data_IF_874495297768
#
_entry.id   IF_874495297768
#
_cell.length_a   1.000
_cell.length_b   1.000
_cell.length_c   1.000
_cell.angle_alpha   90.00
_cell.angle_beta   90.00
_cell.angle_gamma   90.00
#
_symmetry.space_group_name_H-M   'P 1'
#
loop_
_entity.id
_entity.type
_entity.pdbx_description
1 polymer ?
#
# COMPACT_ATOMS: atom_id res chain seq x y z
N UNK A 1 18.42 1.89 4.85
CA UNK A 1 17.06 1.54 3.83
C UNK A 1 15.85 2.22 4.94
N UNK A 2 14.93 2.02 4.20
CA UNK A 2 13.56 2.30 4.05
C UNK A 2 12.77 1.75 4.24
N UNK A 3 11.73 1.51 4.91
CA UNK A 3 10.56 -0.05 4.97
C UNK A 3 9.31 1.12 5.49
N UNK A 4 8.37 0.28 4.29
CA UNK A 4 6.90 1.05 4.40
C UNK A 4 6.04 -0.07 4.61
N UNK A 5 5.16 -0.16 5.95
CA UNK A 5 4.13 -0.99 5.13
C UNK A 5 2.88 -0.86 4.68
N UNK A 6 2.45 -1.74 3.39
CA UNK A 6 1.33 -1.78 2.75
C UNK A 6 -0.09 -2.60 3.19
N UNK A 7 -1.16 -2.74 2.62
CA UNK A 7 -1.80 -2.98 2.92
C UNK A 7 -2.37 -4.00 1.61
N UNK A 8 -2.84 -5.07 1.23
CA UNK A 8 -3.34 -5.85 0.24
C UNK A 8 -4.52 -5.86 0.25
N UNK A 9 -5.64 -5.84 -0.67
CA UNK A 9 -7.01 -6.27 -1.02
C UNK A 9 -7.04 -6.42 -2.17
N UNK A 10 -8.75 -7.17 -2.21
CA UNK A 10 -8.16 -7.87 -3.98
C UNK A 10 -9.90 -6.90 -4.26
N UNK A 11 -10.01 -6.25 -5.49
CA UNK A 11 -10.99 -5.54 -6.24
C UNK A 11 -11.83 -6.14 -6.64
N UNK A 12 -13.11 -6.32 -5.62
CA UNK A 12 -14.01 -8.00 -6.70
C UNK A 12 -14.69 -7.18 -8.11
N UNK A 13 -14.88 -6.34 -8.48
CA UNK A 13 -14.74 -6.12 -10.09
C UNK A 13 -13.85 -6.20 -10.87
N UNK A 14 -12.33 -6.12 -10.78
CA UNK A 14 -11.58 -6.02 -11.47
C UNK A 14 -11.07 -7.10 -11.20
N UNK A 15 -10.87 -7.99 -10.07
CA UNK A 15 -10.19 -8.99 -9.55
C UNK A 15 -8.82 -8.95 -9.37
N UNK A 16 -8.30 -7.18 -9.74
CA UNK A 16 -7.00 -6.90 -9.42
C UNK A 16 -6.88 -6.91 -7.57
N UNK A 17 -5.19 -7.19 -7.78
CA UNK A 17 -5.02 -6.72 -6.23
C UNK A 17 -5.13 -5.06 -6.09
N UNK A 18 -5.33 -4.96 -5.24
CA UNK A 18 -4.74 -3.03 -5.08
C UNK A 18 -3.99 -3.07 -3.69
N UNK A 19 -3.19 -1.99 -3.55
CA UNK A 19 -2.23 -1.61 -2.46
C UNK A 19 -2.14 -0.65 -2.27
N UNK A 20 -1.70 -0.23 -0.58
CA UNK A 20 -1.56 1.01 -0.41
C UNK A 20 -1.13 1.30 0.83
N UNK A 21 0.29 2.54 0.71
CA UNK A 21 0.38 2.27 2.31
C UNK A 21 -0.25 3.65 3.00
N UNK A 22 -0.70 3.31 4.32
CA UNK A 22 -1.26 3.31 5.55
C UNK A 22 -0.84 5.46 5.74
N UNK A 23 -1.29 6.17 5.36
CA UNK A 23 -1.32 7.35 5.95
C UNK A 23 -0.65 8.46 4.74
N UNK A 24 -0.42 7.53 3.89
CA UNK A 24 0.87 8.50 2.60
C UNK A 24 -0.80 8.37 1.15
N UNK A 25 -1.44 9.31 1.01
CA UNK A 25 -1.93 9.27 0.37
C UNK A 25 -1.27 9.36 -1.20
N UNK A 26 -1.32 8.95 -2.03
CA UNK A 26 -0.30 9.18 -3.28
C UNK A 26 0.33 7.66 -3.60
N UNK A 27 0.59 7.08 -2.18
CA UNK A 27 1.19 5.83 -2.50
C UNK A 27 0.29 4.48 -2.25
N UNK A 28 -0.34 4.34 -3.81
CA UNK A 28 -0.97 3.37 -3.74
C UNK A 28 -0.87 2.56 -5.72
N UNK A 29 -1.38 1.81 -5.51
CA UNK A 29 -1.13 1.25 -6.97
C UNK A 29 -2.31 -0.80 -7.01
N UNK A 30 -2.04 -1.09 -8.00
CA UNK A 30 -2.77 -2.04 -8.43
C UNK A 30 -1.86 -3.38 -9.53
N UNK A 31 -1.89 -4.67 -9.37
CA UNK A 31 -0.78 -5.66 -9.92
C UNK A 31 -2.37 -7.15 -9.83
N UNK A 32 -1.68 -7.39 -10.85
CA UNK A 32 -2.74 -9.03 -10.87
C UNK A 32 -2.18 -10.02 -10.20
N UNK A 33 -1.40 -10.03 -9.77
CA UNK A 33 -0.79 -10.88 -8.01
C UNK A 33 -0.34 -9.86 -7.25
N UNK A 34 0.39 -10.53 -6.01
CA UNK A 34 0.96 -9.48 -4.86
C UNK A 34 2.61 -9.31 -5.47
N UNK A 35 3.05 -9.98 -6.38
CA UNK A 35 4.27 -9.43 -6.61
C UNK A 35 4.25 -8.75 -7.24
N UNK A 36 3.56 -8.87 -8.47
CA UNK A 36 3.53 -7.21 -9.36
C UNK A 36 3.16 -6.22 -8.31
N UNK A 37 1.83 -6.17 -7.89
CA UNK A 37 1.57 -5.35 -7.22
C UNK A 37 2.76 -4.64 -6.06
N UNK A 38 3.65 -5.08 -5.44
CA UNK A 38 4.79 -5.09 -4.85
C UNK A 38 5.94 -4.44 -5.23
N UNK A 39 6.04 -4.73 -6.76
CA UNK A 39 6.87 -3.91 -7.98
C UNK A 39 6.68 -2.78 -8.26
N UNK A 40 5.09 -3.05 -8.44
CA UNK A 40 4.56 -1.85 -8.76
C UNK A 40 4.32 -0.30 -7.57
N UNK A 41 3.61 -0.61 -6.36
CA UNK A 41 4.37 -0.38 -5.33
C UNK A 41 5.31 0.33 -5.59
N UNK A 42 6.43 -0.56 -5.49
CA UNK A 42 7.63 0.54 -5.32
C UNK A 42 8.23 1.60 -6.27
N UNK A 43 7.34 0.94 -7.19
CA UNK A 43 8.71 2.23 -8.28
C UNK A 43 7.29 3.50 -8.15
N UNK A 44 6.03 3.51 -7.92
CA UNK A 44 5.30 4.70 -7.06
C UNK A 44 6.10 5.34 -5.76
N UNK A 45 6.79 4.73 -4.94
CA UNK A 45 7.18 5.04 -3.79
C UNK A 45 8.34 5.71 -4.28
N UNK A 46 9.08 5.02 -4.89
CA UNK A 46 10.35 5.77 -5.64
C UNK A 46 10.67 7.00 -6.09
N UNK A 47 9.22 7.14 -6.51
CA UNK A 47 9.14 8.18 -7.38
C UNK A 47 8.42 9.81 -6.54
N UNK A 48 7.57 9.09 -5.48
CA UNK A 48 7.08 9.95 -4.45
C UNK A 48 8.23 10.44 -3.53
N UNK A 49 9.54 9.75 -3.34
CA UNK A 49 10.25 9.75 -2.61
C UNK A 49 11.14 10.53 -3.22
N UNK A 50 11.56 11.32 -4.30
CA UNK A 50 12.34 12.27 -5.53
C UNK A 50 11.33 13.71 -4.69
N UNK A 51 10.27 13.83 -4.00
CA UNK A 51 9.85 14.97 -3.64
C UNK A 51 10.07 14.92 -1.78
N UNK A 52 10.88 14.19 -2.02
CA UNK A 52 11.31 13.89 -0.35
C UNK A 52 10.75 13.21 1.02
N UNK A 53 10.94 13.15 2.02
CA UNK A 53 10.06 12.33 3.08
C UNK A 53 8.75 12.89 3.47
N UNK A 54 7.70 11.26 2.97
CA UNK A 54 6.05 11.40 3.21
C UNK A 54 6.11 12.33 4.83
N UNK A 55 5.20 13.00 4.69
CA UNK A 55 4.39 13.17 6.22
C UNK A 55 3.53 12.59 6.20
N UNK A 56 3.37 11.12 7.14
CA UNK A 56 2.64 10.28 6.94
C UNK A 56 1.36 11.13 7.97
N UNK A 57 0.18 11.09 7.14
CA UNK A 57 -1.26 11.19 7.97
C UNK A 57 -1.26 10.48 8.90
N UNK A 58 -0.81 8.73 9.48
CA UNK A 58 -1.28 8.39 10.48
C UNK A 58 -0.20 7.16 10.11
N UNK A 59 -0.03 6.97 11.47
CA UNK A 59 1.10 5.62 11.55
C UNK A 59 0.38 4.25 11.81
N UNK A 60 1.01 3.25 10.55
CA UNK A 60 0.66 1.83 10.71
C UNK A 60 1.00 1.42 11.74
N UNK A 61 -0.08 0.62 12.84
CA UNK A 61 0.53 -0.08 14.36
C UNK A 61 0.17 -1.13 13.74
N UNK A 62 -0.65 -1.75 13.47
CA UNK A 62 -1.33 -3.28 13.85
C UNK A 62 -2.43 -3.39 12.91
N UNK A 63 -2.64 -4.93 12.46
CA UNK A 63 -4.06 -5.57 11.72
C UNK A 63 -4.46 -6.60 12.71
N UNK A 64 -5.77 -6.12 12.65
CA UNK A 64 -6.80 -6.93 14.14
C UNK A 64 -7.57 -7.70 13.30
N UNK A 65 -7.96 -8.86 13.45
CA UNK A 65 -9.31 -9.21 13.49
C UNK A 65 -10.47 -9.59 14.27
N UNK A 66 -11.82 -8.89 14.32
CA UNK A 66 -12.71 -9.02 15.37
C UNK A 66 -13.99 -10.04 14.47
N UNK A 67 -14.23 -11.14 15.77
CA UNK A 67 -15.89 -11.82 15.54
C UNK A 67 -16.55 -11.03 15.76
N UNK A 68 -17.62 -11.38 15.36
CA UNK A 68 -19.34 -10.93 15.55
C UNK A 68 -20.09 -11.93 15.00
N UNK A 69 -20.87 -12.03 15.98
CA UNK A 69 -22.26 -13.35 15.91
C UNK A 69 -23.14 -12.84 15.13
#
# INVERSE_FOLDING_TARGET
MRSYHFVVERDPETDLMVGYVPGWPGAHTQGADIDELQQNLREVIEMLLEDGEPALESEFIDVRTIQVA
#
